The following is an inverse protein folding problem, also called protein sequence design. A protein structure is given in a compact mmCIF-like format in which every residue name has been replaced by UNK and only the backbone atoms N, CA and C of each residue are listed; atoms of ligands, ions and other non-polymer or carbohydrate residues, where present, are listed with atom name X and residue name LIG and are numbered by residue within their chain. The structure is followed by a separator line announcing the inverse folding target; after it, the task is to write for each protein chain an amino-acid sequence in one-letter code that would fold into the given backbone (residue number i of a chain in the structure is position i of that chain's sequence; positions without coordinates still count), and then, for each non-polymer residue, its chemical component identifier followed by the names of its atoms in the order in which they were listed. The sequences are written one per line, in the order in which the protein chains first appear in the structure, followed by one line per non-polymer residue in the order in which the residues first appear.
data_IF_252364726436
#
_entry.id   IF_252364726436
#
_cell.length_a   1.000
_cell.length_b   1.000
_cell.length_c   1.000
_cell.angle_alpha   90.00
_cell.angle_beta   90.00
_cell.angle_gamma   90.00
#
_symmetry.space_group_name_H-M   'P 1'
#
loop_
_entity.id
_entity.type
_entity.pdbx_description
1 polymer ?
#
# COMPACT_ATOMS: atom_id res chain seq x y z
N UNK A 1 -32.36 13.52 35.33
CA UNK A 1 -31.03 14.36 35.15
C UNK A 1 -30.31 13.60 33.67
N UNK A 2 -30.13 13.98 33.22
CA UNK A 2 -29.52 13.93 31.72
C UNK A 2 -27.99 14.03 31.70
N UNK A 3 -27.18 12.37 31.92
CA UNK A 3 -25.91 12.49 31.40
C UNK A 3 -25.73 12.89 30.52
N UNK A 4 -25.01 14.13 30.77
CA UNK A 4 -24.23 14.52 29.21
C UNK A 4 -22.82 13.19 28.43
N UNK A 5 -23.71 12.85 27.47
CA UNK A 5 -22.66 12.07 26.30
C UNK A 5 -21.36 12.90 26.49
N UNK A 6 -20.25 12.25 27.14
CA UNK A 6 -18.66 12.58 26.50
C UNK A 6 -18.42 12.27 25.40
N UNK A 7 -18.60 12.94 24.53
CA UNK A 7 -18.16 12.73 23.03
C UNK A 7 -16.44 12.02 23.31
N UNK A 8 -15.98 10.90 22.97
CA UNK A 8 -14.65 10.58 22.40
C UNK A 8 -13.97 11.20 21.76
N UNK A 9 -12.73 11.25 21.69
CA UNK A 9 -11.55 11.74 20.79
C UNK A 9 -11.69 11.30 19.79
N UNK A 10 -12.33 10.93 18.52
CA UNK A 10 -12.34 10.86 17.19
C UNK A 10 -10.41 10.76 17.18
N UNK A 11 -9.74 9.79 17.54
CA UNK A 11 -8.13 9.55 17.30
C UNK A 11 -8.35 9.46 15.34
N UNK A 12 -7.56 10.53 14.83
CA UNK A 12 -7.51 10.84 13.47
C UNK A 12 -6.74 9.92 12.82
N UNK A 13 -6.78 8.73 12.02
CA UNK A 13 -6.36 8.09 11.47
C UNK A 13 -4.88 8.64 10.72
N UNK A 14 -3.90 8.08 11.31
CA UNK A 14 -2.45 9.22 10.68
C UNK A 14 -2.53 8.26 9.08
N UNK A 15 -2.90 9.34 8.25
CA UNK A 15 -2.61 8.27 6.64
C UNK A 15 -1.58 8.17 6.41
N UNK A 16 -1.13 6.84 6.24
CA UNK A 16 -0.14 6.15 6.09
C UNK A 16 0.22 6.60 4.37
N UNK A 17 1.82 6.65 4.50
CA UNK A 17 1.97 7.03 2.56
C UNK A 17 2.26 6.06 2.15
N UNK A 18 2.69 5.88 0.73
CA UNK A 18 2.22 5.09 -0.37
C UNK A 18 3.45 4.07 -0.10
N UNK A 19 4.62 4.82 0.07
CA UNK A 19 5.88 4.14 0.93
C UNK A 19 5.76 3.36 1.75
N UNK A 20 5.72 3.87 2.69
CA UNK A 20 5.25 3.18 3.69
C UNK A 20 4.57 2.02 3.82
N UNK A 21 3.51 1.75 2.77
CA UNK A 21 2.75 0.66 2.43
C UNK A 21 3.51 -0.57 1.59
N UNK A 22 4.10 -0.23 0.81
CA UNK A 22 4.99 -0.95 0.20
C UNK A 22 6.17 -1.77 0.96
N UNK A 23 6.84 -1.00 1.80
CA UNK A 23 7.32 -1.57 2.60
C UNK A 23 6.61 -2.49 3.48
N UNK A 24 5.74 -2.25 4.05
CA UNK A 24 5.03 -3.17 4.92
C UNK A 24 4.11 -4.33 4.71
N UNK A 25 4.01 -3.97 2.93
CA UNK A 25 4.07 -5.23 2.25
C UNK A 25 5.05 -6.34 1.96
N UNK A 26 5.97 -5.48 1.71
CA UNK A 26 7.43 -6.75 1.72
C UNK A 26 7.83 -7.29 2.90
N UNK A 27 7.94 -6.51 4.25
CA UNK A 27 8.05 -6.77 5.38
C UNK A 27 6.76 -8.06 5.60
N UNK A 28 5.92 -8.03 5.50
CA UNK A 28 4.60 -8.78 5.90
C UNK A 28 4.58 -10.67 4.45
N UNK A 29 5.59 -10.29 3.46
CA UNK A 29 5.94 -11.24 2.55
C UNK A 29 6.45 -11.86 3.20
N UNK A 30 8.09 -11.16 3.42
CA UNK A 30 9.17 -11.80 4.16
C UNK A 30 8.59 -12.55 5.37
N UNK A 31 7.99 -12.12 6.67
CA UNK A 31 7.45 -12.68 7.44
C UNK A 31 6.71 -14.13 6.91
N UNK A 32 5.85 -14.13 6.20
CA UNK A 32 4.99 -15.01 5.53
C UNK A 32 6.15 -16.56 5.18
N UNK A 33 6.94 -15.84 4.62
CA UNK A 33 8.45 -16.63 4.08
C UNK A 33 8.46 -17.59 4.78
N UNK A 34 9.32 -16.84 6.47
CA UNK A 34 10.04 -17.39 7.51
C UNK A 34 8.84 -18.87 8.19
N UNK A 35 7.55 -18.13 8.21
CA UNK A 35 6.64 -18.57 8.91
C UNK A 35 6.49 -19.88 8.16
N UNK A 36 6.26 -19.97 6.77
CA UNK A 36 6.18 -21.33 5.79
C UNK A 36 7.56 -22.22 6.67
N UNK A 37 8.55 -21.78 6.27
CA UNK A 37 9.60 -22.01 6.95
C UNK A 37 10.10 -22.77 7.98
N UNK A 38 9.68 -22.21 8.65
CA UNK A 38 9.22 -22.85 10.11
C UNK A 38 8.71 -24.87 10.32
N UNK A 39 7.36 -24.69 9.27
CA UNK A 39 6.69 -25.39 9.47
C UNK A 39 7.86 -26.73 8.69
N UNK A 40 9.07 -26.56 8.06
CA UNK A 40 9.95 -27.34 7.81
C UNK A 40 10.41 -28.65 8.95
N UNK A 41 10.74 -27.74 9.77
CA UNK A 41 11.40 -27.46 10.51
C UNK A 41 10.45 -28.62 12.04
N UNK A 42 9.04 -27.81 11.95
CA UNK A 42 8.27 -28.37 12.98
C UNK A 42 7.74 -29.97 12.38
N UNK A 43 7.52 -30.28 11.17
CA UNK A 43 7.79 -31.65 10.40
C UNK A 43 8.62 -32.25 10.50
N UNK A 44 10.04 -31.98 10.75
CA UNK A 44 11.56 -32.87 10.86
C UNK A 44 11.52 -33.10 12.31
N UNK A 45 11.03 -31.93 13.27
CA UNK A 45 10.53 -32.83 14.63
C UNK A 45 10.09 -33.75 15.08
N UNK A 46 9.05 -34.12 14.37
CA UNK A 46 7.69 -35.05 14.08
C UNK A 46 8.47 -35.95 13.29
N UNK A 47 9.41 -36.27 12.70
CA UNK A 47 10.35 -37.40 11.93
C UNK A 47 11.53 -38.05 13.04
N UNK A 48 11.56 -39.23 12.80
CA UNK A 48 12.40 -39.83 13.25
C UNK A 48 13.85 -39.65 13.34
N UNK A 49 14.17 -39.58 11.94
CA UNK A 49 15.61 -39.11 11.71
C UNK A 49 16.76 -38.42 13.00
N UNK A 50 17.92 -39.22 12.47
CA UNK A 50 18.44 -37.69 13.55
C UNK A 50 18.95 -36.30 13.32
N UNK A 51 18.68 -35.52 14.12
CA UNK A 51 18.80 -33.93 13.83
C UNK A 51 19.87 -33.21 14.12
N UNK A 52 20.78 -32.81 12.72
CA UNK A 52 22.20 -32.46 12.72
C UNK A 52 22.32 -30.85 13.57
N UNK A 53 23.31 -31.16 14.04
CA UNK A 53 23.62 -29.45 14.69
C UNK A 53 23.41 -28.55 14.10
N UNK A 54 23.51 -28.18 12.70
CA UNK A 54 23.29 -27.40 12.07
C UNK A 54 21.88 -27.02 11.68
N UNK A 55 20.99 -27.97 11.84
CA UNK A 55 19.70 -27.64 11.48
C UNK A 55 19.19 -27.59 12.55
N UNK A 56 19.48 -27.59 14.01
CA UNK A 56 18.91 -26.67 15.04
C UNK A 56 19.14 -25.31 15.23
N UNK A 57 21.13 -25.36 14.51
CA UNK A 57 21.25 -23.71 14.60
C UNK A 57 20.29 -23.08 13.71
N UNK A 58 20.23 -23.64 12.22
CA UNK A 58 19.46 -23.00 11.34
C UNK A 58 17.76 -22.65 11.80
N UNK A 59 17.74 -23.56 12.28
CA UNK A 59 15.85 -23.14 13.33
C UNK A 59 16.28 -22.24 14.50
N UNK A 60 17.04 -21.85 15.34
CA UNK A 60 17.01 -20.87 16.08
C UNK A 60 17.26 -19.77 15.82
N UNK A 61 17.68 -19.60 14.60
CA UNK A 61 18.74 -18.59 13.93
C UNK A 61 16.97 -17.97 12.65
N UNK A 62 16.05 -19.06 12.39
CA UNK A 62 15.00 -18.65 11.22
C UNK A 62 13.61 -17.97 12.88
N UNK A 63 13.69 -19.18 13.83
CA UNK A 63 12.58 -18.30 14.94
C UNK A 63 13.26 -16.74 15.56
N UNK A 64 14.29 -16.49 15.25
CA UNK A 64 14.81 -15.14 15.74
C UNK A 64 14.18 -14.35 14.48
N UNK A 65 14.80 -14.42 13.21
CA UNK A 65 14.35 -13.56 12.65
C UNK A 65 13.15 -13.69 12.28
N UNK A 66 12.01 -14.66 12.73
CA UNK A 66 10.35 -14.78 12.51
C UNK A 66 10.37 -13.50 13.47
N UNK A 67 11.14 -13.62 14.70
CA UNK A 67 10.50 -12.79 15.48
C UNK A 67 10.51 -10.97 15.18
N UNK A 68 12.17 -11.30 15.33
CA UNK A 68 12.01 -9.59 14.64
C UNK A 68 11.49 -8.95 13.68
N UNK A 69 10.83 -9.89 12.49
CA UNK A 69 10.23 -9.42 11.70
C UNK A 69 8.73 -9.45 11.89
N UNK A 70 8.20 -10.08 12.62
CA UNK A 70 7.13 -10.01 13.27
C UNK A 70 6.66 -8.93 14.23
N UNK A 71 6.84 -8.30 14.67
CA UNK A 71 7.40 -6.96 15.82
C UNK A 71 7.23 -6.04 14.92
N UNK A 72 8.11 -6.10 13.65
CA UNK A 72 8.39 -4.57 12.96
C UNK A 72 6.65 -4.63 11.86
N UNK A 73 6.36 -5.74 11.47
CA UNK A 73 4.94 -6.24 10.62
C UNK A 73 3.88 -5.41 12.09
N UNK A 74 4.10 -6.32 13.41
CA UNK A 74 2.97 -5.57 13.99
C UNK A 74 2.79 -4.40 14.49
N UNK A 75 4.10 -3.83 14.16
CA UNK A 75 4.05 -2.01 14.46
C UNK A 75 3.64 -1.60 13.93
N UNK A 76 3.60 -1.80 12.56
CA UNK A 76 3.13 -0.83 11.25
C UNK A 76 1.54 -1.11 10.68
N UNK A 77 1.10 -2.43 11.21
CA UNK A 77 0.03 -2.97 10.49
C UNK A 77 -1.23 -2.29 10.99
N UNK A 78 -2.30 -2.42 9.97
CA UNK A 78 -3.62 -1.19 10.16
C UNK A 78 -4.39 -1.79 11.68
N UNK A 79 -4.63 -1.18 12.79
CA UNK A 79 -5.51 -1.59 13.83
C UNK A 79 -6.92 -2.45 13.58
N UNK A 80 -7.23 -2.45 12.50
CA UNK A 80 -8.34 -3.15 12.02
C UNK A 80 -8.09 -4.52 11.22
N UNK A 81 -6.67 -4.74 11.01
CA UNK A 81 -5.94 -6.14 10.27
C UNK A 81 -5.51 -6.98 11.18
N UNK A 82 -6.35 -7.64 12.00
CA UNK A 82 -5.34 -8.82 12.61
C UNK A 82 -4.81 -10.00 11.73
N UNK A 83 -3.58 -10.00 11.80
CA UNK A 83 -2.67 -11.38 11.21
C UNK A 83 -2.60 -13.00 11.96
N UNK A 84 -2.68 -12.76 13.66
CA UNK A 84 -2.54 -13.85 14.23
C UNK A 84 -0.78 -13.30 15.25
N UNK A 85 -0.56 -12.27 15.10
CA UNK A 85 0.43 -11.60 15.81
C UNK A 85 0.92 -12.65 17.37
N UNK A 86 -0.20 -12.57 18.14
CA UNK A 86 0.20 -13.56 19.40
C UNK A 86 0.26 -14.97 19.23
N UNK A 87 -0.67 -15.40 18.28
CA UNK A 87 -0.29 -16.89 17.76
C UNK A 87 1.04 -17.20 17.59
N UNK A 88 1.56 -16.24 16.67
CA UNK A 88 3.09 -16.37 16.08
C UNK A 88 4.09 -16.28 17.19
N UNK A 89 3.68 -15.29 18.14
CA UNK A 89 4.25 -15.34 19.84
C UNK A 89 4.62 -16.22 20.54
N UNK A 90 3.84 -16.99 20.68
CA UNK A 90 3.01 -17.95 21.55
C UNK A 90 4.01 -19.15 20.60
N UNK A 91 3.51 -19.78 19.94
CA UNK A 91 4.77 -20.93 19.28
C UNK A 91 5.89 -21.01 19.15
N UNK A 92 6.49 -19.18 19.13
CA UNK A 92 7.96 -19.24 18.71
C UNK A 92 8.33 -19.16 20.27
N UNK A 93 7.16 -18.82 21.14
CA UNK A 93 7.87 -19.23 22.47
C UNK A 93 8.08 -20.52 23.06
N UNK A 94 6.93 -21.35 22.62
CA UNK A 94 7.24 -23.10 22.89
C UNK A 94 7.85 -23.55 21.67
N UNK A 95 8.30 -23.15 20.87
CA UNK A 95 9.23 -23.95 20.24
C UNK A 95 10.74 -23.51 20.72
N UNK A 96 11.17 -24.26 21.59
CA UNK A 96 12.53 -23.93 22.15
C UNK A 96 13.72 -24.69 21.73
N UNK A 97 13.83 -25.85 21.01
CA UNK A 97 14.84 -26.62 19.96
C UNK A 97 13.76 -27.40 19.08
N UNK A 98 14.68 -28.12 17.93
CA UNK A 98 13.95 -29.00 17.33
C UNK A 98 13.73 -30.40 17.69
N UNK A 99 14.76 -30.63 18.96
CA UNK A 99 14.46 -31.75 19.70
C UNK A 99 14.23 -31.76 21.11
N UNK A 100 13.86 -30.37 21.60
CA UNK A 100 12.41 -30.35 22.43
C UNK A 100 11.46 -30.41 21.68
N UNK A 101 10.97 -29.99 20.57
CA UNK A 101 9.46 -30.51 19.84
C UNK A 101 9.56 -32.10 19.38
N UNK A 102 10.62 -32.94 19.52
CA UNK A 102 10.20 -33.86 19.43
C UNK A 102 10.03 -34.81 20.30
N UNK A 103 10.78 -34.25 21.36
CA UNK A 103 10.35 -34.56 22.90
C UNK A 103 8.54 -34.43 23.41
N UNK A 104 8.34 -34.14 22.15
CA UNK A 104 6.93 -33.53 22.97
C UNK A 104 5.77 -34.57 22.93
N UNK A 105 4.72 -34.62 23.65
CA UNK A 105 3.84 -35.92 23.58
C UNK A 105 3.14 -35.37 22.31
N UNK A 106 2.22 -36.64 21.41
CA UNK A 106 1.60 -36.42 20.12
C UNK A 106 0.29 -35.46 20.37
N UNK A 107 -0.37 -35.00 21.43
CA UNK A 107 -1.45 -34.12 21.23
C UNK A 107 -0.63 -32.98 21.58
N UNK A 108 0.26 -32.26 21.96
CA UNK A 108 0.94 -30.95 21.84
C UNK A 108 1.34 -31.18 20.30
N UNK A 109 2.16 -31.93 20.18
CA UNK A 109 2.48 -32.04 18.53
C UNK A 109 1.45 -31.22 17.45
N UNK A 110 -0.21 -32.26 17.87
CA UNK A 110 -1.09 -31.81 16.82
C UNK A 110 -1.45 -30.17 17.12
N UNK A 111 -1.65 -29.96 18.58
CA UNK A 111 -1.71 -28.37 19.19
C UNK A 111 -0.80 -27.47 18.65
N UNK A 112 0.32 -27.83 18.31
CA UNK A 112 1.70 -27.10 17.74
C UNK A 112 1.13 -26.89 16.40
N UNK A 113 0.95 -28.12 15.67
CA UNK A 113 0.70 -27.58 14.19
C UNK A 113 -0.72 -27.19 13.96
N UNK A 114 -1.83 -27.30 14.84
CA UNK A 114 -2.74 -26.29 14.40
C UNK A 114 -2.63 -24.94 14.88
N UNK A 115 -1.78 -24.54 15.65
CA UNK A 115 -1.69 -22.74 16.05
C UNK A 115 -0.35 -22.43 14.69
N UNK A 116 -0.16 -23.24 14.43
CA UNK A 116 1.08 -22.76 13.42
C UNK A 116 0.13 -22.49 11.85
N UNK A 117 -0.86 -23.08 11.89
CA UNK A 117 -1.80 -23.28 10.70
C UNK A 117 -2.80 -22.26 11.03
N UNK A 118 -3.62 -21.74 11.80
CA UNK A 118 -4.51 -20.90 12.19
C UNK A 118 -3.43 -19.67 12.09
N UNK A 119 -2.74 -19.07 12.29
CA UNK A 119 -1.30 -18.66 12.37
C UNK A 119 -1.20 -18.06 11.14
N UNK A 120 -0.65 -19.17 10.11
CA UNK A 120 -0.56 -18.67 8.88
C UNK A 120 -1.81 -18.46 7.54
N UNK A 121 -3.17 -19.36 7.81
CA UNK A 121 -4.44 -18.53 7.13
C UNK A 121 -4.61 -17.00 7.61
N UNK A 122 -4.23 -16.23 8.81
CA UNK A 122 -4.66 -15.35 9.54
C UNK A 122 -3.50 -14.26 8.60
N UNK A 123 -2.42 -14.70 8.56
CA UNK A 123 -1.55 -14.36 8.03
C UNK A 123 -1.25 -14.22 6.56
N UNK A 124 -1.73 -15.15 6.09
CA UNK A 124 -2.29 -15.09 4.35
C UNK A 124 -3.60 -13.90 4.12
N UNK A 125 -4.11 -13.86 4.75
CA UNK A 125 -5.45 -13.19 4.79
C UNK A 125 -4.58 -11.79 4.77
N UNK A 126 -3.74 -11.36 6.00
CA UNK A 126 -3.31 -9.88 5.98
C UNK A 126 -2.39 -9.95 4.55
N UNK A 127 -2.04 -10.24 4.11
CA UNK A 127 -0.82 -9.86 2.87
C UNK A 127 -1.90 -10.21 2.14
N UNK A 128 -2.89 -10.82 1.68
CA UNK A 128 -3.98 -10.49 0.66
C UNK A 128 -4.44 -9.32 0.56
N UNK A 129 -4.82 -8.76 2.27
CA UNK A 129 -5.59 -7.28 2.16
C UNK A 129 -4.51 -6.14 1.84
N UNK A 130 -3.47 -6.26 2.10
CA UNK A 130 -2.17 -5.49 1.92
C UNK A 130 -1.97 -5.75 0.86
N UNK A 131 -1.88 -6.64 -0.37
CA UNK A 131 -2.34 -6.25 -1.73
C UNK A 131 -3.06 -6.02 -2.55
N UNK A 132 -4.33 -5.89 -2.04
CA UNK A 132 -5.88 -5.51 -2.44
C UNK A 132 -5.68 -3.53 -1.67
N UNK A 133 -5.08 -3.73 -0.87
CA UNK A 133 -4.89 -2.05 -0.52
C UNK A 133 -4.15 -1.33 -1.56
N UNK A 134 -3.09 -1.89 -2.11
CA UNK A 134 -1.94 -1.28 -2.70
C UNK A 134 -2.66 -0.92 -4.04
N UNK A 135 -3.44 -2.28 -4.65
CA UNK A 135 -3.95 -1.74 -5.85
C UNK A 135 -4.99 -1.08 -5.95
N UNK A 136 -5.53 -0.94 -5.37
CA UNK A 136 -7.17 0.19 -5.26
C UNK A 136 -6.96 1.61 -5.05
N UNK A 137 -5.35 1.67 -4.04
CA UNK A 137 -4.46 2.99 -4.05
C UNK A 137 -4.33 3.23 -6.10
N UNK A 138 -3.52 2.70 -6.64
CA UNK A 138 -3.14 2.33 -7.65
C UNK A 138 -4.44 2.89 -9.18
N UNK A 139 -5.43 2.08 -8.86
CA UNK A 139 -6.99 2.49 -9.58
C UNK A 139 -7.30 4.11 -9.28
N UNK A 140 -7.15 4.52 -8.11
CA UNK A 140 -7.70 5.73 -7.70
C UNK A 140 -6.78 6.70 -8.15
N UNK A 141 -5.32 6.47 -8.07
CA UNK A 141 -4.35 7.24 -8.97
C UNK A 141 -4.54 7.77 -10.36
N UNK A 142 -4.57 6.38 -11.31
CA UNK A 142 -5.02 6.07 -12.32
C UNK A 142 -5.96 6.97 -13.40
N UNK A 143 -7.25 6.58 -12.41
CA UNK A 143 -8.15 7.41 -12.33
C UNK A 143 -8.67 9.28 -11.82
N UNK A 144 -7.44 9.87 -11.25
CA UNK A 144 -7.35 10.95 -11.15
C UNK A 144 -6.60 11.79 -11.94
N UNK A 145 -5.12 10.74 -12.70
CA UNK A 145 -4.20 11.24 -13.31
C UNK A 145 -5.20 11.41 -14.76
N UNK A 146 -6.47 10.57 -15.14
CA UNK A 146 -6.80 10.55 -16.57
C UNK A 146 -7.58 11.64 -16.66
N UNK A 147 -8.46 12.13 -15.20
CA UNK A 147 -9.19 13.65 -15.38
C UNK A 147 -8.32 14.44 -15.27
N UNK A 148 -7.14 14.77 -14.71
CA UNK A 148 -5.96 16.04 -14.85
C UNK A 148 -5.76 15.83 -16.14
N UNK A 149 -5.48 14.86 -16.88
CA UNK A 149 -5.08 14.79 -18.61
C UNK A 149 -6.61 15.54 -19.30
N UNK A 150 -7.46 14.97 -19.10
CA UNK A 150 -9.02 15.34 -19.67
C UNK A 150 -9.56 17.09 -19.09
N UNK A 151 -8.95 17.01 -18.28
CA UNK A 151 -9.03 19.02 -17.89
C UNK A 151 -7.92 20.02 -18.66
N UNK A 152 -6.53 19.21 -18.70
CA UNK A 152 -5.49 19.88 -19.70
C UNK A 152 -5.95 19.74 -20.64
N UNK A 153 -6.78 18.87 -21.88
CA UNK A 153 -6.87 19.27 -23.23
C UNK A 153 -7.92 19.78 -23.51
N UNK A 154 -9.12 19.70 -22.02
CA UNK A 154 -10.18 20.76 -22.58
C UNK A 154 -9.88 21.94 -22.39
N UNK A 155 -8.89 22.42 -21.87
CA UNK A 155 -8.12 23.63 -21.03
C UNK A 155 -7.30 23.61 -22.58
N UNK A 156 -6.54 23.07 -23.37
CA UNK A 156 -6.27 23.64 -24.49
C UNK A 156 -7.37 23.45 -26.12
N UNK A 157 -7.81 22.89 -25.80
CA UNK A 157 -9.18 23.22 -26.82
C UNK A 157 -9.92 24.21 -26.77
N UNK A 158 -10.18 24.74 -25.15
CA UNK A 158 -10.55 26.15 -24.97
C UNK A 158 -9.70 27.20 -25.16
N UNK A 159 -8.23 27.61 -24.85
CA UNK A 159 -7.23 28.08 -26.11
C UNK A 159 -7.24 28.47 -27.34
N UNK A 160 -7.62 27.35 -27.89
CA UNK A 160 -7.47 27.34 -29.35
C UNK A 160 -8.48 28.13 -30.19
N UNK A 161 -9.67 28.62 -29.46
CA UNK A 161 -10.81 29.06 -29.72
C UNK A 161 -11.06 30.77 -29.72
N UNK A 162 -9.67 31.08 -29.32
CA UNK A 162 -9.79 32.70 -28.60
C UNK A 162 -9.37 33.15 -29.70
N UNK A 163 -10.35 33.29 -31.25
CA UNK A 163 -10.18 33.68 -32.36
C UNK A 163 -9.54 35.59 -31.78
N UNK A 164 -8.22 35.40 -32.60
CA UNK A 164 -8.00 37.08 -32.40
C UNK A 164 -8.84 38.26 -32.73
N UNK A 165 -9.17 39.62 -32.21
CA UNK A 165 -9.77 40.51 -33.20
C UNK A 165 -9.09 41.25 -33.47
N UNK A 166 -7.50 40.68 -33.83
CA UNK A 166 -6.95 41.02 -34.76
C UNK A 166 -7.12 41.65 -36.56
N UNK A 167 -7.94 40.83 -37.29
CA UNK A 167 -7.83 41.31 -38.38
C UNK A 167 -9.14 42.12 -38.76
N UNK A 168 -10.22 42.31 -37.97
CA UNK A 168 -11.40 42.89 -37.72
C UNK A 168 -10.87 44.52 -37.50
N UNK A 169 -9.48 44.65 -36.75
CA UNK A 169 -8.91 46.51 -36.42
C UNK A 169 -8.50 46.65 -37.52
N UNK A 170 -7.12 45.36 -37.76
CA UNK A 170 -6.69 46.02 -39.65
C UNK A 170 -7.56 46.32 -40.20
N UNK A 171 -9.10 45.79 -40.42
CA UNK A 171 -9.75 45.76 -41.37
C UNK A 171 -10.27 47.46 -41.65
N UNK A 172 -10.90 47.25 -40.57
CA UNK A 172 -11.35 49.02 -39.89
C UNK A 172 -10.12 49.80 -40.24
N UNK A 173 -8.77 49.91 -39.60
CA UNK A 173 -8.12 50.81 -40.07
C UNK A 173 -7.47 50.98 -41.49
N UNK A 174 -7.71 50.25 -41.98
CA UNK A 174 -7.48 49.83 -43.69
C UNK A 174 -8.66 51.11 -44.51
N UNK A 175 -9.97 50.35 -44.24
CA UNK A 175 -10.86 51.35 -44.15
C UNK A 175 -10.86 52.76 -44.21
N UNK A 176 -10.27 53.42 -42.87
CA UNK A 176 -10.17 54.58 -42.51
C UNK A 176 -9.11 55.87 -42.91
N UNK A 177 -7.89 54.67 -43.50
CA UNK A 177 -6.72 55.14 -44.37
C UNK A 177 -6.94 55.73 -45.69
N UNK A 178 -8.26 54.76 -46.38
CA UNK A 178 -8.49 54.97 -47.63
C UNK A 178 -9.63 56.04 -48.20
N UNK A 179 -10.22 56.39 -47.15
CA UNK A 179 -11.48 57.18 -46.65
C UNK A 179 -10.31 58.60 -46.71
N UNK A 180 -9.69 58.88 -45.46
CA UNK A 180 -8.79 59.96 -45.47
C UNK A 180 -8.34 60.22 -46.61
N UNK A 181 -7.65 59.73 -46.90
CA UNK A 181 -6.78 59.39 -48.69
C UNK A 181 -8.02 60.36 -49.38
N UNK A 182 -9.15 59.64 -49.72
CA UNK A 182 -10.09 60.07 -50.93
C UNK A 182 -10.15 61.61 -50.56
N UNK A 183 -10.96 62.27 -49.46
CA UNK A 183 -11.11 63.21 -48.58
C UNK A 183 -10.11 63.76 -48.85
N UNK A 184 -8.91 63.93 -48.81
CA UNK A 184 -7.19 64.88 -49.15
C UNK A 184 -7.62 65.15 -50.38
N UNK A 185 -7.39 64.18 -51.26
CA UNK A 185 -7.51 64.51 -52.90
C UNK A 185 -8.86 65.22 -52.93
N UNK A 186 -10.35 64.85 -52.51
CA UNK A 186 -10.82 65.77 -52.92
C UNK A 186 -10.87 67.03 -52.68
N UNK A 187 -10.61 67.50 -51.46
CA UNK A 187 -10.22 68.76 -50.86
C UNK A 187 -8.77 69.65 -50.93
N UNK A 188 -8.25 68.69 -51.44
CA UNK A 188 -6.74 69.36 -52.02
C UNK A 188 -6.17 69.99 -53.05
N UNK A 189 -6.99 68.99 -54.74
CA UNK A 189 -7.37 69.26 -55.28
C UNK A 189 -8.03 70.16 -56.53
N UNK A 190 -8.88 71.26 -55.46
CA UNK A 190 -9.70 72.70 -55.55
C UNK A 190 -8.74 73.48 -55.49
#
# INVERSE_FOLDING_TARGET
MAKAGKKLPQKKEKKQRPEDRELLLQEARTLLNHWTRIREYLLMAFQSDPIAREQEQSFLELKSQTARSQRVVAGKMPEDLQFGSDKITDLLRQSISISHLRGLPKADKTNLVGAWHLASVMLHRAVGALEYLKESQEVVRRKQSGLRGIRAIKSEAAMVTKKSKLPVIIGVALVLAVAAGLYYFLFAAV
#
